data_IF_040900749479
#
_entry.id   IF_040900749479
#
_cell.length_a   1.000
_cell.length_b   1.000
_cell.length_c   1.000
_cell.angle_alpha   90.00
_cell.angle_beta   90.00
_cell.angle_gamma   90.00
#
_symmetry.space_group_name_H-M   'P 1'
#
loop_
_entity.id
_entity.type
_entity.pdbx_description
1 polymer ?
#
# COMPACT_ATOMS: atom_id res chain seq x y z
N UNK A 1 -0.94 -7.32 -24.95
CA UNK A 1 0.97 -8.36 -25.30
C UNK A 1 1.00 -7.98 -23.86
N UNK A 2 0.74 -9.32 -22.48
CA UNK A 2 1.64 -9.65 -21.77
C UNK A 2 3.02 -9.62 -21.71
N UNK A 3 3.45 -8.69 -20.85
CA UNK A 3 5.30 -9.01 -20.45
C UNK A 3 4.86 -10.95 -19.32
N UNK A 4 5.65 -11.40 -19.53
CA UNK A 4 5.70 -12.52 -18.82
C UNK A 4 7.39 -12.75 -18.27
N UNK A 5 7.04 -12.30 -16.76
CA UNK A 5 8.02 -12.44 -15.97
C UNK A 5 8.54 -12.94 -15.60
N UNK A 6 9.03 -14.55 -16.06
CA UNK A 6 9.57 -15.65 -15.31
C UNK A 6 11.01 -15.97 -15.73
N UNK A 7 11.40 -15.53 -14.23
CA UNK A 7 12.87 -15.11 -13.85
C UNK A 7 13.05 -16.24 -12.96
N UNK A 8 13.97 -17.42 -13.10
CA UNK A 8 14.30 -18.90 -12.59
C UNK A 8 14.88 -18.68 -10.93
N UNK A 9 14.38 -19.35 -9.89
CA UNK A 9 14.96 -19.31 -8.94
C UNK A 9 16.28 -19.81 -8.83
N UNK A 10 17.53 -19.24 -8.88
CA UNK A 10 18.97 -20.20 -8.31
C UNK A 10 19.99 -19.03 -7.87
N UNK A 11 20.52 -19.00 -7.08
CA UNK A 11 22.45 -18.93 -6.55
C UNK A 11 22.98 -17.62 -6.35
N UNK A 12 22.91 -18.24 -4.87
CA UNK A 12 24.66 -17.77 -3.97
C UNK A 12 24.37 -16.14 -3.19
N UNK A 13 24.91 -16.32 -1.98
CA UNK A 13 24.90 -15.47 -1.26
C UNK A 13 26.73 -14.75 -1.32
N UNK A 14 26.75 -13.61 -0.78
CA UNK A 14 27.77 -12.95 0.56
C UNK A 14 27.83 -11.36 0.23
N UNK A 15 27.26 -10.87 1.60
CA UNK A 15 28.33 -9.62 2.72
C UNK A 15 28.04 -8.58 1.76
N UNK A 16 27.79 -7.73 2.24
CA UNK A 16 28.22 -6.31 3.20
C UNK A 16 27.39 -5.66 4.29
N UNK A 17 27.87 -5.18 5.50
CA UNK A 17 26.67 -4.52 6.39
C UNK A 17 26.92 -2.99 6.51
N UNK A 18 26.20 -2.30 6.60
CA UNK A 18 25.80 -1.18 7.14
C UNK A 18 25.46 0.06 6.41
N UNK A 19 24.38 1.02 6.63
CA UNK A 19 23.87 1.79 7.91
C UNK A 19 22.60 2.28 7.82
N UNK A 20 21.36 2.00 8.89
CA UNK A 20 20.00 2.26 9.15
C UNK A 20 19.14 1.40 9.62
N UNK A 21 18.33 2.01 11.08
CA UNK A 21 17.63 0.82 11.47
C UNK A 21 15.92 0.83 11.22
N UNK A 22 15.74 1.38 10.19
CA UNK A 22 14.06 1.36 10.29
C UNK A 22 14.33 0.44 8.62
N UNK A 23 15.23 0.57 8.02
CA UNK A 23 15.13 -0.23 7.09
C UNK A 23 15.21 -1.86 6.77
N UNK A 24 16.39 -2.16 7.53
CA UNK A 24 17.09 -3.12 8.49
C UNK A 24 15.99 -3.93 8.60
N UNK A 25 14.82 -3.66 9.24
CA UNK A 25 13.38 -4.95 10.03
C UNK A 25 12.10 -4.77 8.81
N UNK A 26 12.19 -4.15 7.42
CA UNK A 26 10.95 -3.84 7.09
C UNK A 26 11.20 -4.12 5.51
N UNK A 27 12.42 -4.01 5.10
CA UNK A 27 12.50 -4.25 3.71
C UNK A 27 13.97 -4.32 3.40
N UNK A 28 14.24 -5.40 2.81
CA UNK A 28 14.99 -6.20 2.01
C UNK A 28 15.07 -5.14 0.36
N UNK A 29 15.67 -4.00 0.71
CA UNK A 29 16.40 -3.36 -0.71
C UNK A 29 17.14 -4.10 -1.10
N UNK A 30 16.71 -5.26 -2.25
CA UNK A 30 17.48 -5.53 -3.13
C UNK A 30 18.28 -4.04 -3.76
N UNK A 31 19.53 -4.06 -3.95
CA UNK A 31 19.65 -3.24 -4.94
C UNK A 31 19.70 -4.00 -6.24
N UNK A 32 18.34 -3.59 -6.96
CA UNK A 32 18.24 -3.92 -8.13
C UNK A 32 18.46 -2.32 -8.59
N UNK A 33 19.66 -2.57 -9.28
CA UNK A 33 19.82 -1.16 -10.39
C UNK A 33 18.60 -1.38 -11.06
N UNK A 34 17.17 -0.52 -11.17
CA UNK A 34 15.99 -0.13 -12.33
C UNK A 34 17.16 0.13 -13.33
N UNK A 35 17.30 -0.78 -14.46
CA UNK A 35 17.54 -0.92 -15.20
C UNK A 35 16.52 -0.76 -16.11
N UNK A 36 16.47 0.46 -16.64
CA UNK A 36 15.34 1.39 -17.52
C UNK A 36 16.25 1.56 -18.96
N UNK A 37 15.85 0.60 -19.80
CA UNK A 37 16.29 1.26 -21.14
C UNK A 37 16.08 2.57 -21.54
N UNK A 38 17.09 3.32 -22.25
CA UNK A 38 17.26 3.97 -22.71
C UNK A 38 16.33 4.66 -24.16
N UNK A 39 15.34 3.62 -24.23
CA UNK A 39 13.98 3.98 -25.12
C UNK A 39 13.50 5.36 -24.56
N UNK A 40 13.21 5.90 -26.40
CA UNK A 40 12.71 6.77 -26.19
C UNK A 40 11.07 6.87 -25.76
N UNK A 41 10.59 7.59 -25.56
CA UNK A 41 8.61 7.69 -25.43
C UNK A 41 8.40 7.99 -24.06
N UNK A 42 7.22 7.71 -23.85
CA UNK A 42 6.34 8.01 -22.75
C UNK A 42 6.40 6.74 -21.67
N UNK A 43 7.06 6.86 -20.88
CA UNK A 43 6.72 6.04 -19.28
C UNK A 43 5.04 6.66 -18.50
N UNK A 44 4.16 5.57 -18.20
CA UNK A 44 3.60 5.98 -17.18
C UNK A 44 3.85 4.99 -16.12
N UNK A 45 3.66 5.86 -14.57
CA UNK A 45 3.44 5.60 -13.67
C UNK A 45 2.39 6.02 -13.01
N UNK A 46 1.59 5.51 -12.20
CA UNK A 46 0.36 5.10 -11.85
C UNK A 46 -0.10 6.59 -11.44
N UNK A 47 -1.06 6.67 -13.20
CA UNK A 47 -1.74 8.02 -13.60
C UNK A 47 -0.90 9.07 -13.83
N UNK A 48 0.69 8.89 -13.84
CA UNK A 48 1.69 10.60 -14.57
C UNK A 48 2.36 9.67 -15.49
N UNK A 49 2.53 10.20 -16.64
CA UNK A 49 3.40 10.08 -17.66
C UNK A 49 5.01 11.17 -17.45
N UNK A 50 6.00 10.20 -18.00
CA UNK A 50 6.71 10.52 -18.08
C UNK A 50 7.67 10.30 -19.45
N UNK A 51 8.47 11.60 -19.94
CA UNK A 51 9.24 11.39 -21.28
C UNK A 51 10.88 11.10 -21.48
N UNK A 52 10.96 10.43 -21.66
CA UNK A 52 12.15 9.02 -21.39
C UNK A 52 13.13 9.32 -23.00
N UNK A 53 14.04 9.65 -22.37
CA UNK A 53 14.83 9.78 -21.33
C UNK A 53 15.33 11.00 -20.17
N UNK A 54 14.17 11.47 -21.12
CA UNK A 54 14.81 13.24 -20.06
C UNK A 54 14.44 13.62 -18.78
N UNK A 55 13.38 12.73 -18.55
CA UNK A 55 12.39 12.85 -17.36
C UNK A 55 13.45 11.21 -16.69
N UNK A 56 13.73 10.82 -17.22
CA UNK A 56 14.54 9.63 -15.86
C UNK A 56 14.44 9.25 -14.55
N UNK A 57 15.57 10.93 -13.72
CA UNK A 57 15.78 10.68 -12.43
C UNK A 57 14.45 10.87 -12.01
N UNK A 58 13.15 11.78 -12.34
CA UNK A 58 12.00 12.01 -11.84
C UNK A 58 11.58 10.68 -11.70
N UNK A 59 11.37 10.10 -12.87
CA UNK A 59 11.15 8.30 -13.36
C UNK A 59 11.21 7.94 -12.14
N UNK A 60 12.54 7.87 -11.82
CA UNK A 60 12.93 6.82 -11.23
C UNK A 60 13.00 7.00 -9.61
N UNK A 61 13.07 8.68 -9.08
CA UNK A 61 13.04 8.98 -8.16
C UNK A 61 11.43 8.62 -7.44
N UNK A 62 10.41 8.79 -8.41
CA UNK A 62 9.43 8.13 -8.05
C UNK A 62 8.66 6.97 -7.80
N UNK A 63 9.20 5.85 -9.01
CA UNK A 63 9.73 4.48 -8.04
C UNK A 63 10.02 4.46 -6.81
N UNK A 64 11.26 4.93 -6.89
CA UNK A 64 11.98 4.41 -5.18
C UNK A 64 10.91 4.84 -4.42
N UNK A 65 10.03 5.81 -4.56
CA UNK A 65 8.63 6.44 -3.59
C UNK A 65 8.28 5.55 -3.08
N UNK A 66 7.95 4.38 -4.45
CA UNK A 66 6.57 3.63 -3.67
C UNK A 66 7.33 2.69 -2.58
N UNK A 67 6.04 2.67 -1.96
CA UNK A 67 6.05 0.97 -0.85
C UNK A 67 6.44 -0.49 -1.44
N UNK A 68 7.39 -0.52 -1.10
CA UNK A 68 7.55 -2.06 -1.63
C UNK A 68 7.30 -2.91 -0.35
N UNK A 69 6.79 -4.34 -0.50
CA UNK A 69 6.28 -5.24 0.72
C UNK A 69 7.18 -6.65 0.01
N UNK A 70 7.84 -7.51 0.36
CA UNK A 70 8.25 -8.38 0.13
C UNK A 70 8.28 -9.37 1.13
N UNK A 71 8.42 -10.77 0.69
CA UNK A 71 8.98 -11.80 1.44
C UNK A 71 9.31 -11.78 3.06
N UNK A 72 8.85 -11.83 4.22
CA UNK A 72 9.45 -12.03 5.42
C UNK A 72 9.79 -13.26 6.24
N UNK A 73 10.70 -13.60 7.09
CA UNK A 73 10.80 -14.23 7.73
C UNK A 73 10.88 -14.01 9.36
N UNK A 74 11.10 -14.86 10.17
CA UNK A 74 11.33 -14.77 11.62
C UNK A 74 10.21 -13.65 11.98
N UNK A 75 9.15 -13.67 11.98
CA UNK A 75 7.75 -12.69 12.56
C UNK A 75 7.29 -13.57 13.48
N UNK A 76 6.33 -13.36 14.65
CA UNK A 76 5.53 -13.86 14.83
C UNK A 76 4.34 -14.95 14.44
N UNK A 77 4.25 -16.01 14.90
CA UNK A 77 3.71 -16.94 14.40
C UNK A 77 1.99 -16.81 14.01
N UNK A 78 1.58 -16.73 12.78
CA UNK A 78 0.55 -16.52 12.29
C UNK A 78 -0.97 -17.30 13.01
N UNK A 79 -1.50 -16.73 13.47
CA UNK A 79 -2.82 -17.56 14.14
C UNK A 79 -2.24 -18.86 15.31
N UNK A 80 -1.27 -18.12 16.24
CA UNK A 80 -0.82 -19.16 17.41
C UNK A 80 -0.24 -20.54 16.14
N UNK A 81 -0.04 -20.66 15.66
CA UNK A 81 0.48 -22.00 14.93
C UNK A 81 1.59 -21.93 14.88
N UNK A 82 2.90 -22.53 16.07
CA UNK A 82 3.75 -22.35 16.40
C UNK A 82 4.87 -22.26 14.91
N UNK A 83 4.88 -22.57 14.18
CA UNK A 83 5.43 -22.98 12.62
C UNK A 83 5.49 -21.52 11.58
N UNK A 84 3.92 -21.11 11.24
CA UNK A 84 3.67 -19.64 10.66
C UNK A 84 4.34 -18.72 10.77
N UNK A 85 5.60 -18.73 10.40
CA UNK A 85 6.59 -17.17 10.73
C UNK A 85 7.19 -17.14 9.42
N UNK A 86 7.00 -17.49 8.62
CA UNK A 86 7.42 -16.92 7.26
C UNK A 86 6.60 -17.08 5.75
N UNK A 87 6.21 -15.75 4.80
CA UNK A 87 5.49 -15.70 4.23
C UNK A 87 6.14 -16.22 2.83
N UNK A 88 6.97 -16.53 2.99
CA UNK A 88 8.07 -17.06 1.57
C UNK A 88 7.62 -18.28 1.04
N UNK A 89 6.73 -18.04 -0.68
CA UNK A 89 6.44 -19.28 -1.29
C UNK A 89 4.77 -19.24 -1.18
N UNK A 90 3.71 -18.34 -0.41
CA UNK A 90 2.51 -18.19 -0.55
C UNK A 90 2.05 -16.69 -0.30
N UNK A 91 2.85 -15.84 0.37
CA UNK A 91 2.70 -14.46 0.59
C UNK A 91 2.58 -13.44 -0.43
N UNK A 92 2.57 -13.64 -1.49
CA UNK A 92 2.90 -13.08 -3.09
C UNK A 92 2.12 -11.51 -2.90
N UNK A 93 0.64 -12.67 -3.04
CA UNK A 93 -0.57 -11.64 -3.15
C UNK A 93 -1.10 -10.80 -2.31
N UNK A 94 -0.35 -11.01 -1.02
CA UNK A 94 -0.96 -10.55 0.29
C UNK A 94 0.31 -9.31 -0.28
N UNK A 95 1.22 -9.74 0.14
CA UNK A 95 2.65 -8.33 -0.67
C UNK A 95 1.95 -7.61 -1.62
N UNK A 96 1.17 -7.55 -2.76
CA UNK A 96 0.92 -6.93 -3.35
C UNK A 96 -0.11 -6.52 -2.93
N UNK A 97 -1.46 -6.73 -2.34
CA UNK A 97 -2.13 -6.22 -1.68
C UNK A 97 -1.88 -4.95 -0.73
N UNK A 98 -0.99 -5.34 -0.10
CA UNK A 98 -0.50 -4.55 0.88
C UNK A 98 0.30 -3.04 0.41
N UNK A 99 0.98 -3.59 -0.70
CA UNK A 99 1.26 -2.16 -1.89
C UNK A 99 0.19 -1.42 -2.47
N UNK A 100 -0.89 -2.15 -3.38
CA UNK A 100 -1.66 -1.10 -2.97
C UNK A 100 -2.81 -0.70 -2.45
N UNK A 101 -3.21 -1.19 -1.47
CA UNK A 101 -3.31 -0.48 -0.01
C UNK A 101 -2.73 0.68 0.30
N UNK A 102 -1.65 0.24 0.80
CA UNK A 102 -0.63 1.68 1.02
C UNK A 102 -0.13 2.47 0.14
N UNK A 103 0.08 2.30 -0.98
CA UNK A 103 -0.24 3.34 -1.95
C UNK A 103 -1.37 4.67 -2.28
N UNK A 104 -3.03 3.93 -1.91
CA UNK A 104 -4.03 4.16 -1.43
C UNK A 104 -3.96 4.69 -0.11
N UNK A 105 -2.94 4.57 0.89
CA UNK A 105 -3.12 5.81 2.06
C UNK A 105 -2.31 6.67 1.71
N UNK A 106 -1.20 6.61 1.03
CA UNK A 106 -0.26 7.46 0.71
C UNK A 106 -1.09 8.87 -0.21
N UNK A 107 -1.76 8.06 -1.16
CA UNK A 107 -2.34 9.25 -1.84
C UNK A 107 -3.37 9.87 -1.33
N UNK A 108 -4.36 9.23 -0.56
CA UNK A 108 -4.78 9.95 0.36
C UNK A 108 -4.75 10.93 1.75
N UNK A 109 -3.76 10.41 2.10
CA UNK A 109 -2.65 10.90 3.25
C UNK A 109 -1.76 12.52 2.26
N UNK A 110 -0.89 12.19 1.62
CA UNK A 110 0.24 12.67 1.20
C UNK A 110 0.14 13.00 0.13
N UNK A 111 -0.72 12.87 -0.98
CA UNK A 111 -0.94 13.17 -2.33
C UNK A 111 -0.09 12.03 -2.99
N UNK A 112 -1.07 12.21 -4.50
CA UNK A 112 0.37 11.53 -5.26
C UNK A 112 1.45 12.17 -5.96
N UNK A 113 1.60 13.77 -5.23
CA UNK A 113 3.24 14.67 -5.84
C UNK A 113 4.33 13.77 -4.85
N UNK A 114 3.49 13.51 -3.82
CA UNK A 114 4.68 13.42 -2.57
C UNK A 114 5.93 11.98 -2.96
N UNK A 115 6.76 12.56 -2.97
CA UNK A 115 7.72 11.93 -2.65
C UNK A 115 8.73 11.09 -1.91
N UNK A 116 9.51 9.91 -1.26
CA UNK A 116 10.27 9.70 -0.61
C UNK A 116 11.37 10.66 -0.76
N UNK A 117 11.93 11.36 0.40
CA UNK A 117 13.38 12.58 0.44
C UNK A 117 14.58 11.99 1.37
N UNK A 118 15.12 11.39 0.97
CA UNK A 118 16.42 11.46 1.99
C UNK A 118 17.08 12.73 1.30
N UNK A 119 17.11 13.73 2.30
CA UNK A 119 17.11 15.12 2.31
C UNK A 119 19.35 14.71 2.34
N UNK A 120 20.09 15.31 1.47
CA UNK A 120 21.52 15.43 1.40
C UNK A 120 22.44 15.46 2.86
N UNK A 121 21.72 16.06 4.09
CA UNK A 121 22.33 15.27 5.34
C UNK A 121 21.51 13.89 6.14
N UNK A 122 20.99 13.29 5.00
CA UNK A 122 20.81 11.91 5.57
C UNK A 122 19.70 12.18 6.32
N UNK A 123 18.65 13.19 6.49
CA UNK A 123 17.33 13.34 7.47
C UNK A 123 16.19 13.09 6.47
N UNK A 124 15.39 12.12 6.50
CA UNK A 124 14.43 11.59 5.81
C UNK A 124 13.22 12.89 5.91
N UNK A 125 12.55 13.33 4.81
CA UNK A 125 11.68 13.83 5.15
C UNK A 125 10.62 13.29 5.14
N UNK A 126 10.39 13.50 6.59
CA UNK A 126 9.59 12.83 7.36
C UNK A 126 8.33 12.68 6.98
N UNK A 127 7.57 13.35 6.21
CA UNK A 127 5.61 13.85 6.58
C UNK A 127 5.13 12.81 7.77
N UNK A 128 4.84 13.78 8.32
CA UNK A 128 4.40 12.35 9.91
C UNK A 128 3.14 11.41 10.07
N UNK A 129 2.75 11.78 8.77
CA UNK A 129 2.13 10.43 8.26
C UNK A 129 2.56 9.29 7.70
N UNK A 130 3.55 9.33 7.11
CA UNK A 130 4.29 8.08 6.27
C UNK A 130 4.99 7.13 7.19
N UNK A 131 5.42 7.30 8.21
CA UNK A 131 5.61 6.83 9.44
C UNK A 131 4.39 5.98 9.93
N UNK A 132 3.28 6.14 10.26
CA UNK A 132 2.48 6.12 10.79
C UNK A 132 1.60 5.07 9.61
N UNK A 133 1.09 5.69 8.10
CA UNK A 133 1.27 4.88 7.08
C UNK A 133 2.03 3.44 7.08
N UNK A 134 3.56 3.73 7.15
CA UNK A 134 4.41 2.37 7.41
C UNK A 134 4.24 0.92 8.48
N UNK A 135 3.72 1.98 9.51
CA UNK A 135 3.64 1.12 10.37
C UNK A 135 2.12 0.24 10.81
N UNK A 136 0.66 0.58 9.95
CA UNK A 136 -0.33 -0.33 9.45
C UNK A 136 0.13 -1.60 8.50
N UNK A 137 1.17 -1.79 7.83
CA UNK A 137 2.01 -2.95 7.12
C UNK A 137 2.60 -3.77 8.25
N UNK A 138 3.25 -3.32 9.56
CA UNK A 138 4.93 -4.31 9.65
C UNK A 138 4.01 -5.92 10.12
N UNK A 139 5.09 -6.14 9.87
CA UNK A 139 4.44 -7.89 10.35
C UNK A 139 4.29 -8.20 11.66
N UNK A 140 3.10 -7.71 12.30
CA UNK A 140 2.99 -7.92 13.75
C UNK A 140 1.59 -8.16 13.72
N UNK A 141 0.98 -8.81 14.20
CA UNK A 141 -0.48 -8.93 14.53
C UNK A 141 -0.95 -8.15 14.86
N UNK A 142 -0.90 -6.94 15.39
CA UNK A 142 -1.32 -5.09 15.83
C UNK A 142 -1.40 -4.25 14.43
N UNK A 143 -1.00 -4.49 13.10
CA UNK A 143 -0.40 -3.85 12.18
C UNK A 143 -1.40 -3.85 11.77
N UNK A 144 -2.95 -3.05 11.04
CA UNK A 144 -4.13 -3.54 10.61
C UNK A 144 -4.22 -4.50 9.19
N UNK A 145 -3.47 -4.10 8.43
CA UNK A 145 -2.98 -4.86 6.81
C UNK A 145 -1.44 -5.37 7.07
N UNK A 146 -1.18 -5.80 8.24
CA UNK A 146 0.09 -6.81 8.58
C UNK A 146 -0.37 -8.23 7.45
N UNK A 147 0.47 -8.71 7.44
CA UNK A 147 0.25 -10.10 6.60
C UNK A 147 -0.21 -11.50 7.81
N UNK A 148 -0.38 -11.08 8.99
CA UNK A 148 -1.35 -11.65 10.27
C UNK A 148 -2.81 -11.44 9.76
N UNK A 149 -2.72 -9.85 9.87
CA UNK A 149 -4.10 -9.51 9.99
C UNK A 149 -4.90 -10.42 8.82
N UNK A 150 -4.20 -9.76 7.21
CA UNK A 150 -4.68 -10.08 5.88
C UNK A 150 -4.74 -11.89 5.76
N UNK A 151 -3.65 -12.15 6.29
CA UNK A 151 -4.04 -14.36 6.51
C UNK A 151 -5.10 -14.83 6.93
N UNK A 152 -5.20 -13.72 8.49
CA UNK A 152 -6.42 -14.32 9.07
C UNK A 152 -7.72 -14.04 8.30
N UNK A 153 -7.77 -12.74 8.02
CA UNK A 153 -9.26 -12.38 7.54
C UNK A 153 -9.69 -13.15 6.10
N UNK A 154 -8.49 -14.04 5.48
CA UNK A 154 -8.61 -14.43 4.31
C UNK A 154 -9.28 -15.99 4.91
N UNK A 155 -9.70 -16.27 6.12
CA UNK A 155 -9.58 -17.40 6.22
C UNK A 155 -11.64 -17.34 6.24
N UNK A 156 -11.93 -16.63 6.71
CA UNK A 156 -13.08 -16.00 6.41
C UNK A 156 -13.70 -15.79 5.04
N UNK A 157 -13.05 -16.01 3.84
CA UNK A 157 -13.33 -16.34 2.42
C UNK A 157 -12.50 -17.37 2.18
N UNK A 158 -12.43 -18.91 3.00
CA UNK A 158 -12.47 -20.19 2.54
C UNK A 158 -10.48 -20.28 2.51
N UNK A 159 -9.55 -19.64 2.66
CA UNK A 159 -8.36 -19.83 2.89
C UNK A 159 -7.68 -20.11 4.08
N UNK A 160 -6.93 -21.09 4.49
CA UNK A 160 -6.02 -21.67 5.09
C UNK A 160 -5.17 -20.97 5.85
N UNK A 161 -4.53 -20.61 6.76
CA UNK A 161 -3.44 -19.82 7.21
C UNK A 161 -2.46 -20.78 6.67
N UNK A 162 -1.14 -19.25 6.13
CA UNK A 162 -0.04 -20.12 5.25
C UNK A 162 -0.26 -20.31 3.79
N UNK A 163 -1.74 -20.48 3.40
CA UNK A 163 -1.93 -20.69 1.48
C UNK A 163 -2.42 -19.42 0.62
N UNK A 164 -1.60 -19.39 -0.35
CA UNK A 164 -1.90 -18.74 -1.16
C UNK A 164 -3.35 -18.12 -1.41
N UNK A 165 -3.50 -16.58 -1.45
CA UNK A 165 -4.93 -16.36 -2.45
C UNK A 165 -4.46 -15.24 -3.16
N UNK A 166 -6.23 -15.95 -3.84
CA UNK A 166 -5.83 -15.04 -5.29
C UNK A 166 -6.45 -13.49 -4.81
N UNK A 167 -6.24 -12.97 -5.64
CA UNK A 167 -6.37 -11.21 -5.43
C UNK A 167 -7.83 -10.77 -4.99
N UNK A 168 -9.10 -11.45 -5.77
CA UNK A 168 -10.36 -11.21 -4.99
C UNK A 168 -10.35 -11.39 -3.83
N UNK A 169 -10.00 -12.45 -3.20
CA UNK A 169 -9.92 -12.52 -1.52
C UNK A 169 -8.74 -12.17 -0.40
N UNK A 170 -7.70 -11.28 -1.14
CA UNK A 170 -7.15 -10.47 -0.79
C UNK A 170 -8.16 -8.85 -0.73
N UNK A 171 -8.75 -9.01 -1.73
CA UNK A 171 -9.42 -7.47 -1.96
C UNK A 171 -10.08 -7.50 -0.92
N UNK A 172 -11.17 -8.43 -0.66
CA UNK A 172 -12.30 -8.22 0.27
C UNK A 172 -11.57 -8.77 1.65
N UNK A 173 -10.31 -9.38 1.96
CA UNK A 173 -9.36 -9.45 3.12
C UNK A 173 -9.39 -7.58 3.36
N UNK A 174 -8.46 -6.62 2.63
CA UNK A 174 -8.72 -5.67 2.65
C UNK A 174 -9.82 -4.70 3.00
N UNK A 175 -10.75 -5.04 2.68
CA UNK A 175 -12.11 -4.39 2.76
C UNK A 175 -12.51 -4.37 3.91
N UNK A 176 -12.54 -5.81 4.55
CA UNK A 176 -12.90 -5.86 5.81
C UNK A 176 -12.37 -5.20 6.84
N UNK A 177 -10.55 -5.41 6.49
CA UNK A 177 -9.79 -4.78 7.42
C UNK A 177 -9.98 -3.13 7.56
N UNK A 178 -10.21 -2.42 6.16
CA UNK A 178 -10.60 -1.26 6.04
C UNK A 178 -11.74 -0.50 7.19
N UNK A 179 -12.83 -1.48 6.96
CA UNK A 179 -13.97 -0.80 7.13
C UNK A 179 -13.37 -1.21 9.46
N UNK A 180 -12.72 -1.72 9.48
CA UNK A 180 -12.68 -2.36 11.18
C UNK A 180 -11.44 -0.97 11.45
N UNK A 181 -10.48 -0.36 10.45
CA UNK A 181 -9.53 0.92 10.99
C UNK A 181 -9.93 1.97 11.21
N UNK A 182 -9.86 2.24 12.37
CA UNK A 182 -10.57 3.47 12.99
C UNK A 182 -9.67 4.77 12.59
N UNK A 183 -8.36 4.44 11.92
CA UNK A 183 -7.39 5.43 11.54
C UNK A 183 -7.16 5.67 10.10
N UNK A 184 -7.78 4.58 9.55
CA UNK A 184 -8.23 4.87 8.15
C UNK A 184 -9.67 5.41 7.84
N UNK A 185 -9.60 6.39 6.81
CA UNK A 185 -10.90 6.83 6.44
C UNK A 185 -10.73 6.33 4.67
N UNK A 186 -10.55 5.45 4.75
CA UNK A 186 -11.05 4.77 3.12
C UNK A 186 -11.81 3.87 2.98
N UNK A 187 -12.66 3.81 2.23
CA UNK A 187 -13.53 2.73 1.69
C UNK A 187 -12.96 2.16 0.70
N UNK A 188 -13.08 0.69 1.12
CA UNK A 188 -12.93 -0.24 -0.18
C UNK A 188 -13.91 -1.24 -0.45
N UNK A 189 -14.04 -0.77 -1.79
CA UNK A 189 -15.71 -1.10 -2.59
C UNK A 189 -14.73 -2.60 -3.47
N UNK A 190 -15.11 -3.14 -3.57
CA UNK A 190 -14.81 -4.36 -4.30
C UNK A 190 -16.32 -5.13 -5.25
N UNK A 191 -15.62 -4.46 -6.84
CA UNK A 191 -16.61 -4.75 -7.84
C UNK A 191 -16.62 -5.89 -7.84
N UNK A 192 -17.87 -6.64 -8.15
CA UNK A 192 -18.08 -8.00 -9.03
C UNK A 192 -18.79 -7.90 -10.12
N UNK A 193 -18.19 -9.31 -10.36
CA UNK A 193 -19.46 -9.48 -11.97
C UNK A 193 -19.09 -8.14 -13.34
N UNK A 194 -18.20 -7.90 -12.83
CA UNK A 194 -17.27 -6.78 -14.33
C UNK A 194 -18.46 -5.67 -14.40
N UNK A 195 -18.86 -5.50 -13.36
CA UNK A 195 -20.22 -4.27 -12.94
C UNK A 195 -19.78 -3.15 -11.70
N UNK A 196 -19.71 -1.81 -12.52
CA UNK A 196 -19.35 -1.16 -10.92
C UNK A 196 -20.71 -0.01 -10.63
N UNK A 197 -21.29 -0.63 -9.89
CA UNK A 197 -22.92 0.11 -9.65
C UNK A 197 -22.09 1.09 -8.96
N UNK A 198 -22.21 2.36 -9.56
CA UNK A 198 -21.88 4.45 -8.37
C UNK A 198 -23.10 4.39 -7.33
N UNK A 199 -24.49 3.70 -7.39
CA UNK A 199 -25.06 4.26 -6.50
C UNK A 199 -24.81 3.24 -5.07
N UNK A 200 -24.13 1.82 -5.14
CA UNK A 200 -23.36 1.51 -4.56
C UNK A 200 -22.45 1.81 -3.53
N UNK A 201 -21.49 2.20 -4.48
CA UNK A 201 -20.57 3.10 -3.52
C UNK A 201 -20.57 4.43 -3.43
N UNK A 202 -21.23 5.00 -3.64
CA UNK A 202 -22.06 6.40 -2.93
C UNK A 202 -22.28 6.39 -1.38
N UNK A 203 -23.53 4.77 -1.47
CA UNK A 203 -24.03 3.90 0.11
C UNK A 203 -22.54 4.12 1.11
N UNK A 204 -21.93 3.36 0.33
CA UNK A 204 -20.78 2.60 1.17
C UNK A 204 -20.01 3.85 1.72
N UNK A 205 -19.60 4.96 0.78
CA UNK A 205 -18.94 6.07 1.19
C UNK A 205 -19.95 6.67 2.32
N UNK A 206 -20.96 6.98 2.24
CA UNK A 206 -21.92 7.65 3.16
C UNK A 206 -22.21 7.11 4.72
N UNK A 207 -22.18 5.79 4.44
CA UNK A 207 -22.37 5.25 5.41
C UNK A 207 -20.85 4.60 6.26
N UNK A 208 -19.89 5.30 5.86
CA UNK A 208 -18.29 5.82 6.23
C UNK A 208 -18.07 6.94 7.00
N UNK A 209 -19.13 8.01 6.71
CA UNK A 209 -18.94 9.20 7.24
C UNK A 209 -19.51 9.42 8.07
N UNK A 210 -21.24 8.52 8.22
CA UNK A 210 -21.94 8.26 9.57
C UNK A 210 -20.97 7.81 10.94
N UNK A 211 -20.64 6.39 10.54
CA UNK A 211 -19.64 5.99 11.39
C UNK A 211 -18.88 6.77 12.13
N UNK A 212 -17.92 7.30 11.50
CA UNK A 212 -16.88 7.97 11.69
C UNK A 212 -17.96 9.62 12.94
N UNK A 213 -19.04 10.02 12.51
CA UNK A 213 -19.74 10.78 13.06
C UNK A 213 -20.15 9.95 14.49
N UNK A 214 -20.55 8.89 14.66
CA UNK A 214 -21.21 8.32 15.85
C UNK A 214 -19.83 8.09 16.23
N UNK A 215 -19.36 7.29 16.04
CA UNK A 215 -18.20 6.45 17.23
C UNK A 215 -16.94 7.38 17.52
N UNK A 216 -16.63 8.28 16.97
CA UNK A 216 -15.76 8.81 17.97
C UNK A 216 -16.08 9.91 19.04
N UNK A 217 -15.44 9.51 20.00
CA UNK A 217 -15.14 10.35 21.19
C UNK A 217 -14.44 12.17 20.65
N UNK A 218 -14.87 12.87 21.00
CA UNK A 218 -14.60 14.17 20.40
C UNK A 218 -12.97 14.45 20.54
N UNK A 219 -12.04 13.72 20.65
CA UNK A 219 -10.89 14.09 21.09
C UNK A 219 -9.52 13.34 20.02
N UNK A 220 -10.49 12.57 19.27
CA UNK A 220 -9.73 11.29 18.42
C UNK A 220 -9.75 11.55 17.07
N UNK A 221 -9.34 12.79 15.97
CA UNK A 221 -9.30 12.79 14.65
C UNK A 221 -9.02 11.55 13.90
N UNK A 222 -9.61 11.18 12.79
CA UNK A 222 -8.98 9.83 11.73
C UNK A 222 -7.60 10.71 11.49
N UNK A 223 -6.54 9.57 11.90
CA UNK A 223 -5.23 10.29 11.62
C UNK A 223 -4.49 10.49 9.95
N UNK A 224 -6.14 10.05 9.20
CA UNK A 224 -6.22 9.92 7.45
C UNK A 224 -7.19 11.01 6.98
N UNK A 225 -7.88 11.92 8.10
CA UNK A 225 -9.08 12.70 7.72
C UNK A 225 -8.75 12.99 6.38
N UNK A 226 -9.95 13.27 5.42
CA UNK A 226 -9.61 13.48 4.05
C UNK A 226 -8.90 15.12 4.46
N UNK A 227 -8.21 14.99 3.37
CA UNK A 227 -8.12 16.87 3.50
C UNK A 227 -9.09 17.74 3.17
N UNK A 228 -9.19 18.49 4.02
CA UNK A 228 -10.55 19.60 3.84
C UNK A 228 -9.91 19.84 2.41
N UNK A 229 -10.83 19.64 1.52
CA UNK A 229 -10.69 20.60 0.10
C UNK A 229 -11.16 21.49 0.44
N UNK A 230 -10.32 22.38 0.68
CA UNK A 230 -11.09 23.88 0.38
C UNK A 230 -11.67 24.47 -0.78
N UNK A 231 -12.85 25.11 -0.86
CA UNK A 231 -13.05 24.71 -1.85
C UNK A 231 -12.54 26.64 -2.73
N UNK A 232 -11.51 26.89 -2.17
CA UNK A 232 -10.74 27.80 -2.32
C UNK A 232 -9.62 27.42 -3.85
N UNK A 233 -9.60 26.25 -3.81
CA UNK A 233 -8.36 25.31 -4.76
C UNK A 233 -9.02 25.22 -6.25
N UNK A 234 -8.41 25.71 -7.41
CA UNK A 234 -8.96 26.23 -8.72
C UNK A 234 -9.94 24.49 -9.13
N UNK A 235 -9.37 23.60 -8.60
CA UNK A 235 -9.67 22.33 -8.67
C UNK A 235 -11.39 21.51 -8.28
N UNK A 236 -11.43 22.31 -6.74
CA UNK A 236 -12.60 22.30 -6.28
C UNK A 236 -13.84 22.79 -7.39
N UNK A 237 -13.93 23.52 -7.83
CA UNK A 237 -15.33 24.07 -8.90
C UNK A 237 -15.20 23.44 -10.27
N UNK A 238 -14.46 22.24 -10.40
CA UNK A 238 -14.74 21.65 -11.76
C UNK A 238 -15.55 20.64 -11.19
N UNK A 239 -15.49 19.90 -10.22
CA UNK A 239 -16.25 18.78 -9.87
C UNK A 239 -17.75 19.08 -9.57
N UNK A 240 -18.30 20.35 -9.31
CA UNK A 240 -19.69 20.71 -8.54
C UNK A 240 -20.37 20.50 -9.96
N UNK A 241 -20.01 20.65 -11.14
CA UNK A 241 -20.75 20.77 -12.49
C UNK A 241 -20.76 19.24 -13.08
N UNK A 242 -20.36 18.18 -12.62
CA UNK A 242 -20.23 16.70 -12.83
C UNK A 242 -21.15 15.94 -12.16
N UNK A 243 -21.45 16.16 -10.92
CA UNK A 243 -22.94 15.69 -10.32
C UNK A 243 -23.83 16.10 -10.63
#
# INVERSE_FOLDING_TARGET
>A
MFMDMSLSCDTIANTQIDTSPLRKSTCYTHEQTTHISDSTGAAWLLGREYYLPQEKPEFISDVNSLLWFSYRKGFKPIGGSGNLKSDTGWGCCYRCGQMLMGHSLIRNALGRDWKWRVKDNGVEDMNPHYPVILAEFLDTSTACYSIHQLTSQAVDFGRDLGTWAGPNTVAQALRCRAKSDPLCNIVVHVAMDMLVIRQSIKKECQMSERRLAEDMPVEVEPLFSPRQFSLSSPMGKLLSHVC
#
